data_IF_241216757590
#
_entry.id   IF_241216757590
#
_cell.length_a   1.000
_cell.length_b   1.000
_cell.length_c   1.000
_cell.angle_alpha   90.00
_cell.angle_beta   90.00
_cell.angle_gamma   90.00
#
_symmetry.space_group_name_H-M   'P 1'
#
loop_
_entity.id
_entity.type
_entity.pdbx_description
1 polymer ?
#
# COMPACT_ATOMS: atom_id res chain seq x y z
N UNK A 1 -13.44 5.58 1.02
CA UNK A 1 -13.04 5.55 1.97
C UNK A 1 -13.38 5.51 3.21
N UNK A 2 -14.49 5.77 4.16
CA UNK A 2 -15.18 5.47 5.16
C UNK A 2 -15.03 4.16 5.44
N UNK A 3 -16.08 2.91 5.10
CA UNK A 3 -16.07 1.95 5.04
C UNK A 3 -14.64 1.08 4.81
N UNK A 4 -14.13 1.30 4.30
CA UNK A 4 -12.31 1.07 4.17
C UNK A 4 -11.66 0.94 5.63
N UNK A 5 -12.14 2.18 6.07
CA UNK A 5 -11.45 3.03 6.82
C UNK A 5 -11.78 2.23 8.45
N UNK A 6 -12.98 1.80 8.14
CA UNK A 6 -13.60 1.20 9.42
C UNK A 6 -13.50 -0.06 9.45
N UNK A 7 -13.73 -0.83 8.38
CA UNK A 7 -13.40 -2.50 8.04
C UNK A 7 -11.37 -2.94 8.68
N UNK A 8 -11.05 -1.90 7.83
CA UNK A 8 -9.82 -1.99 8.06
C UNK A 8 -9.25 -2.00 9.99
N UNK A 9 -9.49 -0.73 10.46
CA UNK A 9 -9.62 -0.88 11.96
C UNK A 9 -10.40 -1.82 12.73
N UNK A 10 -11.72 -2.15 12.32
CA UNK A 10 -11.97 -3.74 12.89
C UNK A 10 -11.50 -4.73 12.88
N UNK A 11 -10.44 -4.82 11.49
CA UNK A 11 -9.19 -5.83 11.47
C UNK A 11 -8.12 -5.80 12.61
N UNK A 12 -7.78 -4.04 12.92
CA UNK A 12 -6.54 -4.53 13.62
C UNK A 12 -6.64 -4.46 15.01
N UNK A 13 -8.51 -4.08 15.23
CA UNK A 13 -9.09 -4.72 16.41
C UNK A 13 -8.56 -5.42 16.88
N UNK A 14 -9.07 -6.58 15.98
CA UNK A 14 -9.59 -7.86 16.43
C UNK A 14 -8.19 -8.61 16.61
N UNK A 15 -7.08 -8.18 16.04
CA UNK A 15 -5.63 -8.76 16.08
C UNK A 15 -5.02 -8.13 17.58
N UNK A 16 -5.22 -6.71 17.66
CA UNK A 16 -4.86 -6.32 19.18
C UNK A 16 -5.68 -7.12 20.26
N UNK A 17 -6.90 -7.46 20.34
CA UNK A 17 -7.56 -8.32 21.26
C UNK A 17 -7.34 -9.57 21.58
N UNK A 18 -7.44 -10.27 20.45
CA UNK A 18 -6.90 -11.38 20.31
C UNK A 18 -5.83 -12.01 20.05
N UNK A 19 -4.61 -12.18 21.25
CA UNK A 19 -3.24 -12.50 21.53
C UNK A 19 -2.69 -13.62 20.50
N UNK A 20 -3.72 -14.82 20.42
CA UNK A 20 -3.72 -15.89 19.72
C UNK A 20 -3.78 -15.90 18.49
N UNK A 21 -4.06 -14.45 17.56
CA UNK A 21 -3.97 -14.51 16.04
C UNK A 21 -2.97 -14.20 15.90
N UNK A 22 -1.59 -13.58 16.68
CA UNK A 22 -0.30 -13.03 16.51
C UNK A 22 0.66 -13.59 15.51
N UNK A 23 0.02 -14.63 14.59
CA UNK A 23 1.05 -16.02 13.52
C UNK A 23 1.84 -14.42 12.51
N UNK A 24 2.50 -15.60 12.00
CA UNK A 24 3.54 -14.83 10.98
C UNK A 24 2.61 -14.42 9.73
N UNK A 25 1.87 -15.30 9.57
CA UNK A 25 0.80 -15.33 8.34
C UNK A 25 0.12 -13.75 8.63
N UNK A 26 -0.58 -13.76 10.16
CA UNK A 26 -1.26 -12.73 10.22
C UNK A 26 -0.62 -11.47 10.49
N UNK A 27 0.70 -11.54 10.70
CA UNK A 27 1.49 -10.30 10.44
C UNK A 27 1.50 -9.55 9.11
N UNK A 28 1.15 -10.46 8.26
CA UNK A 28 1.23 -9.77 6.76
C UNK A 28 -0.51 -9.60 6.62
N UNK A 29 -1.41 -9.96 7.18
CA UNK A 29 -2.81 -9.14 7.37
C UNK A 29 -2.83 -7.76 7.99
N UNK A 30 -2.38 -7.57 9.25
CA UNK A 30 -1.97 -6.38 9.88
C UNK A 30 -1.02 -5.09 9.12
N UNK A 31 -0.31 -5.95 8.19
CA UNK A 31 0.46 -4.82 7.37
C UNK A 31 -0.67 -4.43 6.45
N UNK A 32 -1.29 -5.11 5.99
CA UNK A 32 -2.24 -5.07 4.79
C UNK A 32 -3.50 -3.96 4.95
N UNK A 33 -4.28 -4.21 6.59
CA UNK A 33 -4.78 -3.13 6.54
C UNK A 33 -4.10 -2.23 7.43
N UNK A 34 -2.73 -2.06 7.26
CA UNK A 34 -2.31 -0.54 7.54
C UNK A 34 -2.05 0.28 6.55
N UNK A 35 -1.49 -0.61 5.45
CA UNK A 35 -1.47 0.18 3.84
C UNK A 35 -2.84 0.26 3.32
N UNK A 36 -4.28 -0.05 3.44
CA UNK A 36 -5.27 0.21 3.01
C UNK A 36 -5.73 1.24 3.84
N UNK A 37 -5.38 1.73 5.34
CA UNK A 37 -5.67 2.45 5.88
C UNK A 37 -5.13 3.84 5.55
N UNK A 38 -3.98 3.92 5.12
CA UNK A 38 -2.72 4.70 4.37
C UNK A 38 -3.17 5.24 3.35
N UNK A 39 -3.72 4.40 2.46
CA UNK A 39 -4.49 4.76 1.09
C UNK A 39 -5.70 5.80 1.09
N UNK A 40 -6.81 5.13 2.48
CA UNK A 40 -7.85 5.57 2.68
C UNK A 40 -8.42 6.67 3.28
N UNK A 41 -6.95 6.72 4.04
CA UNK A 41 -6.96 8.10 5.48
C UNK A 41 -6.33 9.37 4.36
N UNK A 42 -5.38 8.87 3.72
CA UNK A 42 -5.16 10.19 2.89
C UNK A 42 -5.39 10.12 1.69
N UNK A 43 -5.03 9.59 0.70
CA UNK A 43 -5.61 9.51 -0.49
C UNK A 43 -6.73 9.80 -0.96
N UNK A 44 -8.46 9.04 -0.38
CA UNK A 44 -9.50 9.35 -0.50
C UNK A 44 -10.11 10.87 0.05
N UNK A 45 -9.65 11.73 0.94
CA UNK A 45 -9.82 13.00 1.23
C UNK A 45 -9.23 13.88 0.55
N UNK A 46 -8.30 13.42 0.42
CA UNK A 46 -7.68 14.44 -0.60
C UNK A 46 -8.16 14.50 -2.11
N UNK A 47 -8.14 13.64 -2.40
CA UNK A 47 -9.14 13.47 -3.71
C UNK A 47 -10.23 13.72 -3.92
N UNK A 48 -11.05 13.49 -2.72
CA UNK A 48 -12.55 13.86 -2.63
C UNK A 48 -12.59 15.45 -2.48
N UNK A 49 -11.53 16.36 -1.53
CA UNK A 49 -11.19 17.41 -1.94
C UNK A 49 -11.29 18.46 -3.08
N UNK A 50 -10.38 17.27 -4.04
CA UNK A 50 -9.55 17.69 -5.01
C UNK A 50 -10.85 18.01 -6.12
N UNK A 51 -12.15 16.99 -5.92
CA UNK A 51 -13.18 16.65 -6.77
C UNK A 51 -14.33 17.88 -6.22
N UNK A 52 -14.71 18.09 -5.43
CA UNK A 52 -15.68 19.15 -4.77
C UNK A 52 -14.75 20.28 -5.04
N UNK A 53 -13.31 20.94 -5.48
CA UNK A 53 -13.08 22.00 -6.05
C UNK A 53 -12.89 22.28 -7.65
N UNK A 54 -13.11 20.60 -7.98
CA UNK A 54 -13.37 20.70 -9.66
C UNK A 54 -11.80 21.13 -10.37
N UNK A 55 -10.31 20.95 -8.84
CA UNK A 55 -8.93 21.00 -9.99
C UNK A 55 -8.50 20.83 -8.62
N UNK A 56 -7.23 20.43 -9.02
CA UNK A 56 -6.01 20.33 -7.92
C UNK A 56 -5.89 20.83 -6.78
N UNK A 57 -6.26 21.03 -5.58
CA UNK A 57 -6.02 22.34 -4.94
C UNK A 57 -5.15 22.14 -3.91
N UNK A 58 -4.48 21.20 -3.73
CA UNK A 58 -3.10 20.97 -3.22
C UNK A 58 -1.98 21.72 -3.76
N UNK A 59 -1.86 22.05 -4.81
CA UNK A 59 -0.74 22.82 -5.89
C UNK A 59 0.19 21.70 -5.87
N UNK A 60 1.44 22.09 -6.84
CA UNK A 60 2.35 21.16 -7.29
C UNK A 60 3.23 19.91 -6.23
N UNK A 61 3.45 20.61 -4.92
CA UNK A 61 4.05 20.12 -4.03
C UNK A 61 3.24 19.02 -3.55
N UNK A 62 1.60 19.47 -3.11
CA UNK A 62 0.77 18.59 -2.44
C UNK A 62 0.79 17.31 -3.27
N UNK A 63 0.17 17.55 -5.00
CA UNK A 63 0.51 16.57 -5.76
C UNK A 63 1.39 15.30 -6.22
N UNK A 64 2.90 15.77 -5.75
CA UNK A 64 3.78 15.28 -5.32
C UNK A 64 4.03 14.29 -4.33
N UNK A 65 3.44 14.60 -3.04
CA UNK A 65 3.10 13.29 -2.07
C UNK A 65 2.07 12.73 -2.35
N UNK A 66 0.88 13.48 -2.35
CA UNK A 66 -0.53 12.60 -2.79
C UNK A 66 -0.15 11.13 -3.64
N UNK A 67 0.98 11.30 -4.86
CA UNK A 67 1.11 10.07 -5.69
C UNK A 67 1.86 9.20 -5.38
N UNK A 68 3.24 9.76 -4.48
CA UNK A 68 4.37 9.08 -4.10
C UNK A 68 3.57 7.96 -2.79
N UNK A 69 2.74 8.73 -1.76
CA UNK A 69 2.02 7.92 -0.83
C UNK A 69 1.17 7.04 -1.27
N UNK A 70 0.27 7.58 -2.72
CA UNK A 70 -0.74 6.27 -3.17
C UNK A 70 0.27 5.22 -3.45
N UNK A 71 1.52 5.71 -4.24
CA UNK A 71 2.40 4.37 -4.78
C UNK A 71 2.78 3.41 -3.89
N UNK A 72 3.47 4.60 -2.71
CA UNK A 72 3.87 3.46 -1.63
C UNK A 72 2.58 2.58 -1.27
N UNK A 73 2.05 2.83 -1.14
CA UNK A 73 0.84 2.10 -0.09
C UNK A 73 0.13 0.91 -1.08
N UNK A 74 0.48 1.63 -2.57
CA UNK A 74 -0.51 0.81 -3.40
C UNK A 74 0.80 -0.01 -3.76
N UNK A 75 1.84 -0.13 -3.75
CA UNK A 75 2.97 -1.08 -3.87
C UNK A 75 3.18 -1.67 -2.78
N UNK A 76 3.07 -1.49 -1.36
CA UNK A 76 3.49 -2.15 -0.52
C UNK A 76 2.33 -3.21 -0.40
N UNK A 77 0.81 -3.00 -1.00
CA UNK A 77 -0.07 -3.29 -0.89
C UNK A 77 -0.12 -4.78 -1.41
N UNK A 78 0.56 -4.85 -2.73
CA UNK A 78 0.57 -6.06 -3.90
C UNK A 78 1.58 -6.80 -3.51
N UNK A 79 2.69 -6.12 -2.91
CA UNK A 79 3.74 -6.95 -2.59
C UNK A 79 3.47 -7.92 -1.18
N UNK A 80 2.74 -7.16 -0.43
CA UNK A 80 2.20 -8.18 0.76
C UNK A 80 0.93 -9.57 0.00
N UNK A 81 0.19 -8.85 -0.82
CA UNK A 81 -0.79 -9.73 -1.26
C UNK A 81 0.45 -10.54 -1.87
N UNK A 82 0.93 -10.56 -2.85
CA UNK A 82 1.76 -11.74 -3.28
C UNK A 82 2.88 -12.59 -1.90
N UNK A 83 3.03 -12.08 -0.83
CA UNK A 83 3.94 -12.46 -0.03
C UNK A 83 2.40 -14.16 0.90
N UNK A 84 1.00 -13.13 0.90
CA UNK A 84 0.19 -13.75 0.98
C UNK A 84 -0.03 -15.38 -0.35
N UNK A 85 -0.19 -15.29 -1.10
CA UNK A 85 0.13 -15.79 -2.21
C UNK A 85 0.71 -16.84 -1.88
N UNK A 86 2.35 -16.70 -2.17
CA UNK A 86 3.04 -17.34 -1.77
C UNK A 86 3.14 -18.27 -0.73
N UNK A 87 2.51 -17.90 0.37
CA UNK A 87 2.25 -18.58 1.45
C UNK A 87 1.49 -19.51 1.91
N UNK A 88 0.58 -19.05 0.92
CA UNK A 88 -0.91 -20.06 0.53
C UNK A 88 0.00 -21.22 -0.40
N UNK A 89 0.87 -20.80 -1.20
CA UNK A 89 1.15 -21.87 -2.53
C UNK A 89 1.80 -22.52 -1.91
N UNK A 90 3.08 -21.89 -1.07
CA UNK A 90 3.82 -23.47 -0.17
C UNK A 90 2.86 -24.04 0.78
N UNK A 91 1.94 -23.92 1.60
CA UNK A 91 1.35 -24.70 2.70
C UNK A 91 0.25 -25.45 2.21
N UNK A 92 -0.20 -25.32 0.55
CA UNK A 92 -1.09 -25.94 0.03
C UNK A 92 -0.50 -27.04 -0.66
N UNK A 93 0.88 -26.80 -1.83
CA UNK A 93 1.37 -27.08 -3.01
C UNK A 93 2.54 -27.64 -2.46
N UNK A 94 3.51 -27.30 -1.53
CA UNK A 94 4.84 -27.60 -1.30
C UNK A 94 4.97 -27.71 0.54
N UNK A 95 4.43 -28.48 1.41
CA UNK A 95 4.25 -28.43 2.61
C UNK A 95 5.56 -28.96 3.30
N UNK A 96 6.70 -29.57 2.65
CA UNK A 96 7.84 -29.15 3.13
C UNK A 96 8.77 -28.28 3.15
N UNK A 97 8.51 -27.25 2.27
CA UNK A 97 9.37 -25.65 1.91
C UNK A 97 8.53 -25.13 3.16
N UNK A 98 6.92 -25.25 2.83
CA UNK A 98 6.18 -24.17 4.02
C UNK A 98 6.51 -24.74 5.43
N UNK A 99 6.62 -25.84 5.76
CA UNK A 99 7.14 -26.01 7.41
C UNK A 99 8.80 -25.84 7.50
N UNK A 100 9.49 -25.42 6.62
CA UNK A 100 10.60 -24.59 6.97
C UNK A 100 10.59 -23.37 6.95
N UNK A 101 9.59 -22.84 6.75
CA UNK A 101 9.44 -20.79 6.88
C UNK A 101 9.37 -20.92 8.18
N UNK A 102 10.27 -19.73 8.65
CA UNK A 102 10.28 -19.75 9.76
C UNK A 102 9.43 -18.18 9.79
N UNK A 103 9.05 -17.53 11.24
CA UNK A 103 8.95 -16.09 11.20
C UNK A 103 9.76 -15.21 10.87
N UNK A 104 11.08 -15.63 11.15
CA UNK A 104 11.98 -14.50 9.82
C UNK A 104 11.85 -14.42 8.84
N UNK A 105 11.72 -15.57 8.42
CA UNK A 105 11.49 -15.40 6.69
C UNK A 105 10.38 -14.34 5.84
N UNK A 106 9.38 -14.84 7.12
CA UNK A 106 8.15 -13.71 6.72
C UNK A 106 8.32 -12.58 6.47
N UNK A 107 9.19 -11.88 8.05
CA UNK A 107 9.93 -10.67 8.25
C UNK A 107 10.02 -10.44 6.84
N UNK A 108 11.15 -11.32 6.88
CA UNK A 108 12.12 -10.49 5.35
C UNK A 108 11.50 -10.53 4.37
N UNK A 109 10.28 -10.97 4.02
CA UNK A 109 9.72 -10.93 2.62
C UNK A 109 8.53 -9.88 2.74
N UNK A 110 8.13 -9.51 4.26
CA UNK A 110 7.31 -8.07 4.52
C UNK A 110 8.60 -6.64 4.55
N UNK A 111 9.76 -6.63 4.69
CA UNK A 111 10.43 -6.10 4.81
C UNK A 111 10.56 -5.60 3.28
N UNK A 112 10.90 -6.56 2.43
CA UNK A 112 11.51 -6.74 1.17
C UNK A 112 10.18 -6.14 0.30
N UNK A 113 8.79 -6.44 1.11
CA UNK A 113 8.01 -5.33 0.04
C UNK A 113 7.68 -3.98 0.23
N UNK A 114 8.00 -3.77 1.74
CA UNK A 114 8.12 -2.49 2.13
C UNK A 114 9.20 -1.87 1.46
N UNK A 115 10.55 -2.05 1.47
CA UNK A 115 11.70 -2.05 0.69
C UNK A 115 11.19 -1.62 -0.92
N UNK A 116 10.90 -2.70 -1.69
CA UNK A 116 10.22 -2.38 -2.64
C UNK A 116 9.19 -1.33 -3.04
N UNK A 117 8.26 -0.97 -1.82
CA UNK A 117 7.30 -0.32 -1.99
C UNK A 117 7.97 1.54 -2.10
N UNK A 118 9.11 1.30 -1.14
CA UNK A 118 9.71 2.79 -1.29
C UNK A 118 10.40 3.45 -2.69
N UNK A 119 11.08 2.35 -3.03
CA UNK A 119 12.31 1.97 -3.79
C UNK A 119 11.47 2.88 -5.24
N UNK A 120 9.97 2.02 -5.77
CA UNK A 120 8.91 2.06 -6.50
C UNK A 120 8.07 4.11 -6.49
N UNK A 121 7.88 4.03 -5.12
CA UNK A 121 7.72 5.29 -4.85
C UNK A 121 8.53 6.42 -4.70
N UNK A 122 9.89 6.62 -4.80
CA UNK A 122 10.83 7.84 -4.65
C UNK A 122 11.05 7.16 -6.19
N UNK A 123 11.34 7.07 -6.92
CA UNK A 123 11.91 6.53 -8.17
C UNK A 123 11.01 7.96 -8.65
N UNK A 124 9.91 8.51 -9.22
CA UNK A 124 9.47 9.62 -10.01
C UNK A 124 9.76 10.79 -9.10
N UNK A 125 10.02 11.15 -8.06
CA UNK A 125 10.82 12.17 -7.02
C UNK A 125 12.37 12.00 -6.99
N UNK A 126 12.91 11.09 -7.39
CA UNK A 126 14.80 11.31 -8.13
C UNK A 126 14.71 11.59 -8.95
N UNK A 127 13.54 12.13 -10.10
CA UNK A 127 13.95 12.51 -11.48
C UNK A 127 14.03 11.45 -12.70
N UNK A 128 13.15 10.08 -11.97
CA UNK A 128 13.40 9.27 -13.42
C UNK A 128 12.04 9.62 -13.81
N UNK A 129 11.06 10.05 -13.77
CA UNK A 129 9.53 10.81 -14.20
C UNK A 129 9.43 11.87 -13.14
N UNK A 130 8.35 12.72 -13.25
CA UNK A 130 7.80 13.60 -12.66
C UNK A 130 6.19 13.02 -12.38
N UNK A 131 5.55 13.40 -10.95
CA UNK A 131 3.65 13.16 -10.73
C UNK A 131 3.26 14.70 -11.34
N UNK A 132 1.95 14.49 -12.21
CA UNK A 132 1.49 15.10 -12.62
C UNK A 132 -0.15 14.94 -12.29
N UNK A 133 -1.52 16.15 -12.44
CA UNK A 133 -2.60 15.63 -12.26
C UNK A 133 -3.01 15.19 -13.27
N UNK A 134 -3.44 14.64 -13.15
CA UNK A 134 -5.02 13.43 -14.10
C UNK A 134 -5.65 14.72 -14.56
N UNK A 135 -6.07 14.24 -15.96
CA UNK A 135 -7.20 14.93 -16.68
C UNK A 135 -8.18 15.59 -15.73
N UNK A 136 -8.78 14.24 -14.76
CA UNK A 136 -9.97 15.05 -14.25
C UNK A 136 -9.94 16.22 -13.54
N UNK A 137 -8.50 16.21 -12.96
CA UNK A 137 -7.73 17.29 -12.22
C UNK A 137 -7.75 16.92 -10.43
N UNK A 138 -8.69 15.84 -10.65
CA UNK A 138 -9.06 15.15 -9.10
C UNK A 138 -8.12 14.93 -8.61
N UNK A 139 -7.04 13.62 -8.98
CA UNK A 139 -6.54 13.41 -8.57
C UNK A 139 -4.53 13.25 -9.12
N UNK A 140 -3.71 12.86 -8.31
CA UNK A 140 -2.34 13.22 -8.74
C UNK A 140 -1.94 11.72 -9.52
N UNK A 141 -1.04 11.48 -10.29
CA UNK A 141 -0.60 10.19 -10.71
C UNK A 141 1.01 10.70 -11.42
N UNK A 142 1.45 9.25 -11.73
CA UNK A 142 2.62 9.51 -12.86
C UNK A 142 2.37 10.47 -14.19
N UNK A 143 3.12 11.00 -14.31
CA UNK A 143 3.25 11.97 -15.81
C UNK A 143 3.36 11.05 -17.24
N UNK A 144 2.42 10.47 -17.53
CA UNK A 144 2.85 9.80 -18.80
C UNK A 144 2.58 10.20 -19.90
N UNK A 145 2.47 11.45 -19.92
CA UNK A 145 2.27 12.31 -21.46
C UNK A 145 3.74 13.66 -21.80
N UNK A 146 4.76 13.22 -20.58
CA UNK A 146 5.89 13.58 -20.91
C UNK A 146 7.07 13.13 -21.97
N UNK A 147 6.79 11.62 -22.34
CA UNK A 147 7.37 10.52 -23.22
C UNK A 147 7.22 10.62 -24.39
N UNK A 148 7.02 11.93 -25.01
CA UNK A 148 6.97 12.15 -26.25
C UNK A 148 7.47 13.42 -26.59
#
# INVERSE_FOLDING_TARGET
GVISIFSNIVVLGIFVKYKELRTATNAIIINLAFTDIGVSGIGYPMSAASDLHGSWKFGYTGCQIYAALNIFFGMASIGLLTVVAVDRYLTICRPDIGRRMTTRSYATLILAAWINAVFWSSMPTAGWASYAPDPTGATCTVNWRKND
#
